data_IF_269276113497
#
_entry.id   IF_269276113497
#
_cell.length_a   1.000
_cell.length_b   1.000
_cell.length_c   1.000
_cell.angle_alpha   90.00
_cell.angle_beta   90.00
_cell.angle_gamma   90.00
#
_symmetry.space_group_name_H-M   'P 1'
#
loop_
_entity.id
_entity.type
_entity.pdbx_description
1 polymer ?
#
# COMPACT_ATOMS: atom_id res chain seq x y z
N UNK A 1 -37.73 -9.86 43.57
CA UNK A 1 -36.70 -10.50 42.60
C UNK A 1 -37.11 -10.63 40.95
N UNK A 2 -36.51 -8.77 41.00
CA UNK A 2 -37.05 -8.57 39.36
C UNK A 2 -35.52 -7.85 38.76
N UNK A 3 -34.67 -7.59 39.89
CA UNK A 3 -33.36 -6.31 39.24
C UNK A 3 -32.53 -7.26 38.82
N UNK A 4 -31.41 -8.39 39.46
CA UNK A 4 -30.74 -9.40 39.18
C UNK A 4 -30.64 -10.25 38.23
N UNK A 5 -32.37 -10.62 37.31
CA UNK A 5 -32.04 -11.12 36.07
C UNK A 5 -31.85 -10.55 34.73
N UNK A 6 -32.06 -9.12 34.73
CA UNK A 6 -31.30 -8.16 33.91
C UNK A 6 -30.44 -8.06 33.50
N UNK A 7 -29.59 -8.10 34.44
CA UNK A 7 -27.74 -8.16 34.00
C UNK A 7 -27.03 -8.79 34.17
N UNK A 8 -27.50 -10.06 34.03
CA UNK A 8 -26.37 -11.47 33.75
C UNK A 8 -27.33 -12.19 32.26
N UNK A 9 -28.64 -11.81 31.87
CA UNK A 9 -29.27 -12.56 31.22
C UNK A 9 -29.00 -11.73 29.56
N UNK A 10 -28.19 -10.88 29.39
CA UNK A 10 -28.18 -9.97 28.56
C UNK A 10 -26.61 -10.27 27.54
N UNK A 11 -25.64 -10.66 28.57
CA UNK A 11 -24.37 -11.35 27.88
C UNK A 11 -24.60 -12.70 27.24
N UNK A 12 -25.23 -13.94 27.71
CA UNK A 12 -25.56 -14.72 27.48
C UNK A 12 -26.26 -14.87 26.07
N UNK A 13 -27.23 -14.10 25.72
CA UNK A 13 -27.93 -13.40 24.39
C UNK A 13 -26.91 -13.25 23.36
N UNK A 14 -25.88 -12.25 23.88
CA UNK A 14 -24.81 -11.59 23.02
C UNK A 14 -23.77 -12.37 22.24
N UNK A 15 -23.21 -13.52 23.63
CA UNK A 15 -22.30 -14.66 23.42
C UNK A 15 -22.90 -15.49 21.98
N UNK A 16 -24.38 -15.69 22.57
CA UNK A 16 -24.84 -16.71 21.80
C UNK A 16 -25.35 -16.37 20.07
N UNK A 17 -25.77 -14.97 19.69
CA UNK A 17 -25.27 -14.01 18.54
C UNK A 17 -23.82 -13.87 17.80
N UNK A 18 -22.90 -13.64 18.35
CA UNK A 18 -21.18 -13.91 18.34
C UNK A 18 -21.20 -15.23 18.26
N UNK A 19 -21.27 -15.99 18.55
CA UNK A 19 -21.17 -17.43 18.34
C UNK A 19 -21.96 -18.26 17.32
N UNK A 20 -22.92 -17.75 17.05
CA UNK A 20 -23.90 -17.56 15.25
C UNK A 20 -22.96 -16.41 14.46
N UNK A 21 -22.68 -15.87 14.55
CA UNK A 21 -21.97 -15.32 13.92
C UNK A 21 -21.17 -15.50 12.88
N UNK A 22 -19.95 -16.38 13.93
CA UNK A 22 -18.77 -17.05 13.58
C UNK A 22 -18.93 -18.30 12.48
N UNK A 23 -19.53 -19.18 13.02
CA UNK A 23 -20.31 -20.18 12.70
C UNK A 23 -20.79 -19.81 11.26
N UNK A 24 -21.38 -19.04 11.06
CA UNK A 24 -21.88 -18.41 9.24
C UNK A 24 -20.95 -17.61 8.79
N UNK A 25 -19.71 -17.53 9.17
CA UNK A 25 -18.76 -16.94 8.39
C UNK A 25 -17.74 -18.09 8.11
N UNK A 26 -17.69 -19.00 9.17
CA UNK A 26 -16.59 -20.70 8.67
C UNK A 26 -17.64 -21.05 7.73
N UNK A 27 -18.84 -21.42 7.42
CA UNK A 27 -19.49 -22.39 6.59
C UNK A 27 -19.69 -21.35 5.39
N UNK A 28 -19.45 -20.30 5.26
CA UNK A 28 -19.54 -19.22 4.28
C UNK A 28 -17.68 -19.51 3.43
N UNK A 29 -17.20 -19.38 4.34
CA UNK A 29 -15.61 -19.89 4.18
C UNK A 29 -15.72 -21.17 3.21
N UNK A 30 -16.08 -22.41 3.93
CA UNK A 30 -16.19 -23.85 3.41
C UNK A 30 -16.45 -23.60 2.20
N UNK A 31 -17.81 -22.88 1.80
CA UNK A 31 -18.72 -23.18 0.70
C UNK A 31 -17.62 -22.74 -0.25
N UNK A 32 -17.19 -21.37 -0.21
CA UNK A 32 -16.09 -20.94 -1.42
C UNK A 32 -14.92 -21.26 -1.53
N UNK A 33 -14.32 -22.24 -0.54
CA UNK A 33 -12.83 -22.38 -1.08
C UNK A 33 -13.12 -23.43 -1.86
N UNK A 34 -13.61 -23.71 -2.13
CA UNK A 34 -13.49 -24.99 -3.09
C UNK A 34 -13.93 -24.34 -5.02
N UNK A 35 -14.18 -23.39 -5.08
CA UNK A 35 -14.43 -23.06 -6.44
C UNK A 35 -12.73 -22.75 -6.84
N UNK A 36 -11.85 -22.92 -6.74
CA UNK A 36 -10.85 -22.44 -7.38
C UNK A 36 -10.17 -23.40 -7.90
N UNK A 37 -10.11 -24.59 -8.13
CA UNK A 37 -9.49 -25.32 -8.74
C UNK A 37 -10.12 -25.98 -9.83
N UNK A 38 -10.75 -25.22 -10.57
CA UNK A 38 -11.35 -25.43 -12.23
C UNK A 38 -10.81 -24.89 -13.27
N UNK A 39 -9.99 -25.63 -14.02
CA UNK A 39 -9.71 -25.38 -15.59
C UNK A 39 -9.30 -24.34 -15.98
N UNK A 40 -7.58 -24.26 -15.83
CA UNK A 40 -7.15 -23.60 -16.77
C UNK A 40 -6.59 -24.09 -18.16
N UNK A 41 -7.69 -24.36 -19.11
CA UNK A 41 -7.42 -25.20 -20.74
C UNK A 41 -7.05 -23.91 -21.37
N UNK A 42 -5.65 -24.33 -21.96
CA UNK A 42 -5.20 -23.49 -22.78
C UNK A 42 -5.76 -23.01 -24.03
N UNK A 43 -6.04 -21.57 -24.21
CA UNK A 43 -6.86 -21.22 -25.12
C UNK A 43 -6.26 -21.35 -26.54
N UNK A 44 -7.01 -21.63 -27.77
CA UNK A 44 -6.60 -21.83 -28.98
C UNK A 44 -6.21 -20.42 -29.53
N UNK A 45 -5.26 -20.53 -30.35
CA UNK A 45 -4.38 -19.64 -30.96
C UNK A 45 -5.51 -19.22 -32.00
N UNK A 46 -5.85 -18.13 -32.19
CA UNK A 46 -6.77 -17.73 -33.02
C UNK A 46 -5.48 -16.53 -34.30
N UNK A 47 -5.67 -16.84 -35.45
CA UNK A 47 -5.28 -16.27 -36.30
C UNK A 47 -5.89 -15.14 -37.15
N UNK A 48 -5.55 -14.22 -37.16
CA UNK A 48 -5.29 -12.89 -37.63
C UNK A 48 -5.24 -12.77 -39.29
N UNK A 49 -6.75 -12.94 -39.76
CA UNK A 49 -6.30 -12.44 -41.16
C UNK A 49 -6.62 -11.02 -41.16
N UNK A 50 -5.34 -9.98 -41.76
CA UNK A 50 -5.64 -8.74 -42.25
C UNK A 50 -6.26 -8.35 -43.32
N UNK A 51 -7.16 -7.72 -43.25
CA UNK A 51 -7.96 -7.17 -44.73
C UNK A 51 -7.15 -6.01 -45.32
N UNK A 52 -6.54 -5.71 -46.06
CA UNK A 52 -6.39 -3.97 -46.49
C UNK A 52 -7.47 -2.73 -46.85
N UNK A 53 -7.20 -1.70 -46.47
CA UNK A 53 -7.42 -0.29 -46.40
C UNK A 53 -7.35 0.06 -47.71
N UNK A 54 -8.21 0.49 -48.65
CA UNK A 54 -7.88 1.12 -50.01
C UNK A 54 -7.38 2.35 -49.15
N UNK A 55 -6.17 3.15 -49.78
CA UNK A 55 -5.84 4.29 -49.78
C UNK A 55 -6.58 5.37 -51.08
N UNK A 56 -7.22 6.31 -50.61
CA UNK A 56 -7.76 6.77 -51.61
C UNK A 56 -6.07 7.89 -52.38
N UNK A 57 -6.19 8.20 -53.27
CA UNK A 57 -5.00 8.95 -54.19
C UNK A 57 -5.36 10.15 -54.37
N UNK A 58 -4.08 11.21 -53.93
CA UNK A 58 -3.91 12.20 -53.79
C UNK A 58 -2.48 13.02 -54.81
N UNK A 59 -2.56 13.51 -55.81
CA UNK A 59 -1.41 13.93 -56.99
C UNK A 59 -1.04 14.93 -56.60
N UNK A 60 0.39 15.53 -56.78
CA UNK A 60 1.76 16.51 -56.27
C UNK A 60 1.86 17.68 -56.40
N UNK A 61 2.91 18.24 -56.25
CA UNK A 61 3.49 19.30 -56.95
C UNK A 61 4.89 19.41 -55.82
N UNK A 62 6.07 18.87 -56.17
CA UNK A 62 6.94 19.72 -56.56
C UNK A 62 7.53 20.79 -55.21
N UNK A 63 8.96 20.80 -55.30
CA UNK A 63 10.04 21.03 -55.53
C UNK A 63 10.67 21.02 -54.73
N UNK A 64 12.11 20.63 -55.00
CA UNK A 64 13.85 20.52 -53.98
C UNK A 64 14.07 21.24 -54.71
N UNK A 65 15.58 21.80 -54.02
CA UNK A 65 16.51 20.74 -53.31
C UNK A 65 17.20 21.37 -51.98
N UNK A 66 18.24 20.52 -51.31
CA UNK A 66 19.69 19.89 -51.18
C UNK A 66 20.60 21.21 -50.33
N UNK A 67 21.47 20.89 -49.86
CA UNK A 67 22.55 20.05 -49.48
C UNK A 67 22.99 19.61 -48.15
N UNK A 68 23.43 18.25 -47.45
CA UNK A 68 24.54 18.22 -47.59
C UNK A 68 24.68 17.27 -46.01
N UNK A 69 25.21 15.72 -46.24
CA UNK A 69 25.95 14.51 -46.81
C UNK A 69 27.11 14.46 -45.38
N UNK A 70 27.67 13.92 -44.01
CA UNK A 70 28.43 13.20 -43.95
C UNK A 70 27.69 11.88 -43.16
N UNK A 71 27.75 10.51 -43.01
CA UNK A 71 29.19 9.53 -43.48
C UNK A 71 30.28 9.69 -42.61
N UNK A 72 30.23 8.18 -41.58
CA UNK A 72 31.60 7.34 -41.03
C UNK A 72 30.10 6.24 -40.62
N UNK A 73 29.88 4.87 -40.89
CA UNK A 73 31.40 3.76 -40.97
C UNK A 73 31.36 3.05 -39.35
N UNK A 74 30.49 2.00 -39.03
CA UNK A 74 30.98 0.58 -39.09
C UNK A 74 31.58 0.26 -37.93
N UNK A 75 31.20 -0.38 -36.80
CA UNK A 75 31.65 -1.96 -37.10
C UNK A 75 30.49 -3.07 -35.98
N UNK A 76 30.72 -4.58 -36.71
CA UNK A 76 30.14 -5.72 -35.96
C UNK A 76 31.50 -6.44 -35.92
N UNK A 77 31.47 -6.98 -34.65
CA UNK A 77 31.35 -8.92 -34.60
C UNK A 77 30.45 -9.49 -33.96
N UNK A 78 30.26 -10.91 -34.66
CA UNK A 78 29.87 -11.93 -34.64
C UNK A 78 30.88 -12.85 -33.58
N UNK A 79 30.14 -13.32 -32.53
CA UNK A 79 30.36 -14.72 -31.99
C UNK A 79 29.29 -14.84 -30.66
N UNK A 80 28.97 -15.95 -30.10
CA UNK A 80 28.67 -17.29 -30.59
C UNK A 80 28.03 -17.80 -29.63
N UNK A 81 27.56 -18.96 -30.59
CA UNK A 81 26.82 -20.19 -29.96
C UNK A 81 27.39 -21.16 -28.95
N UNK A 82 26.95 -21.21 -27.61
CA UNK A 82 26.71 -22.01 -26.78
C UNK A 82 25.87 -22.33 -26.69
N UNK A 83 25.74 -24.15 -26.80
CA UNK A 83 24.20 -24.71 -26.41
C UNK A 83 24.93 -25.64 -24.77
N UNK A 84 24.30 -24.90 -23.68
CA UNK A 84 24.38 -26.10 -22.58
C UNK A 84 23.47 -26.89 -22.54
N UNK A 85 23.33 -28.35 -22.57
CA UNK A 85 22.47 -29.43 -22.42
C UNK A 85 22.26 -29.52 -20.88
N UNK A 86 21.38 -28.97 -19.76
CA UNK A 86 21.36 -29.64 -18.39
C UNK A 86 21.05 -30.72 -18.67
N UNK A 87 20.78 -31.89 -17.86
CA UNK A 87 20.20 -32.56 -17.73
C UNK A 87 19.10 -32.81 -16.40
N UNK A 88 18.24 -32.99 -16.64
CA UNK A 88 17.13 -33.20 -15.45
C UNK A 88 17.54 -34.42 -14.36
N UNK A 89 17.43 -34.27 -13.01
CA UNK A 89 17.25 -35.16 -12.03
C UNK A 89 15.79 -35.53 -12.18
N UNK A 90 15.21 -37.10 -12.30
CA UNK A 90 14.34 -37.56 -11.34
C UNK A 90 15.07 -37.39 -10.22
N UNK A 91 13.94 -36.74 -9.58
CA UNK A 91 13.81 -37.38 -7.74
C UNK A 91 12.63 -37.62 -7.52
N UNK A 92 11.98 -38.95 -7.32
CA UNK A 92 12.33 -39.94 -6.55
C UNK A 92 11.37 -39.36 -5.02
N UNK A 93 10.11 -39.81 -4.93
CA UNK A 93 9.41 -39.77 -4.10
C UNK A 93 9.99 -40.32 -2.38
N UNK A 94 10.00 -40.12 -1.44
CA UNK A 94 10.19 -40.65 -0.03
C UNK A 94 8.60 -40.95 0.36
N UNK A 95 8.84 -42.09 0.76
CA UNK A 95 7.83 -43.56 0.92
C UNK A 95 8.09 -42.94 2.44
N UNK A 96 6.36 -43.21 3.07
CA UNK A 96 6.12 -43.28 4.66
C UNK A 96 6.69 -43.72 5.67
N UNK A 97 6.98 -43.50 6.67
CA UNK A 97 7.29 -44.13 8.07
C UNK A 97 6.92 -43.14 8.60
N UNK A 98 5.95 -44.45 9.63
CA UNK A 98 5.36 -43.80 11.03
C UNK A 98 6.49 -44.58 11.89
N UNK A 99 6.53 -43.49 12.94
CA UNK A 99 7.31 -44.17 14.34
C UNK A 99 6.81 -43.74 15.55
N UNK A 100 5.84 -44.15 16.52
CA UNK A 100 6.00 -43.51 17.75
C UNK A 100 6.93 -43.21 18.54
N UNK A 101 6.48 -42.39 19.79
CA UNK A 101 7.77 -42.49 20.23
C UNK A 101 7.26 -41.84 21.48
N UNK A 102 7.04 -42.91 22.50
CA UNK A 102 7.52 -42.75 24.25
C UNK A 102 6.88 -41.46 24.97
N UNK A 103 6.32 -40.83 25.81
CA UNK A 103 6.02 -39.99 26.93
C UNK A 103 7.49 -40.52 27.97
N UNK A 104 8.21 -39.92 28.11
CA UNK A 104 8.67 -39.71 29.50
C UNK A 104 8.90 -39.17 30.24
N UNK A 105 8.43 -39.31 31.22
CA UNK A 105 8.64 -37.82 32.75
C UNK A 105 9.60 -37.27 33.10
N UNK A 106 9.87 -36.06 32.75
CA UNK A 106 10.52 -35.29 33.69
C UNK A 106 10.55 -34.83 34.89
N UNK A 107 11.01 -35.27 35.63
CA UNK A 107 10.81 -34.68 36.81
C UNK A 107 11.28 -33.56 37.63
N UNK A 108 10.60 -32.83 38.05
CA UNK A 108 10.24 -31.51 39.06
C UNK A 108 11.76 -31.03 39.32
N UNK A 109 12.25 -29.80 38.60
CA UNK A 109 13.47 -29.72 39.28
C UNK A 109 13.23 -27.96 39.89
N UNK A 110 13.49 -27.85 41.72
CA UNK A 110 13.09 -27.02 41.91
C UNK A 110 13.41 -25.30 42.03
N UNK A 111 12.53 -24.71 41.94
CA UNK A 111 12.68 -23.02 41.72
C UNK A 111 14.22 -22.60 42.21
N UNK A 112 15.16 -22.29 41.61
CA UNK A 112 16.52 -21.23 41.55
C UNK A 112 15.53 -20.02 41.96
N UNK A 113 16.01 -19.33 42.83
CA UNK A 113 15.67 -18.06 42.93
C UNK A 113 16.37 -16.92 41.64
N UNK A 114 15.37 -16.06 40.95
CA UNK A 114 15.45 -15.23 40.08
C UNK A 114 16.77 -14.33 40.79
N UNK A 115 18.14 -14.50 39.80
CA UNK A 115 19.15 -13.66 39.75
C UNK A 115 18.72 -12.64 38.94
N UNK A 116 18.85 -11.29 39.60
CA UNK A 116 18.75 -9.58 39.54
C UNK A 116 19.50 -9.52 38.15
N UNK A 117 18.54 -10.09 37.10
CA UNK A 117 19.39 -9.20 35.85
C UNK A 117 19.25 -7.41 35.82
N UNK A 118 20.07 -6.61 36.09
CA UNK A 118 20.15 -5.59 35.66
C UNK A 118 20.38 -5.42 34.22
N UNK A 119 19.15 -5.02 33.91
CA UNK A 119 18.97 -4.59 31.88
C UNK A 119 19.68 -3.04 32.74
N UNK A 120 21.01 -2.79 32.20
CA UNK A 120 21.48 -1.75 31.65
C UNK A 120 20.80 -1.21 30.44
N UNK A 121 20.19 -0.91 30.33
CA UNK A 121 19.52 -0.08 29.35
C UNK A 121 20.53 0.36 28.48
N UNK A 122 21.24 -0.43 27.38
CA UNK A 122 22.33 0.32 26.64
C UNK A 122 21.19 1.49 26.02
N UNK A 123 21.68 2.77 26.49
CA UNK A 123 20.89 3.81 25.39
C UNK A 123 22.12 3.77 24.05
N UNK A 124 21.59 2.87 23.63
CA UNK A 124 21.92 2.97 22.13
C UNK A 124 22.15 4.72 21.93
N UNK A 125 23.47 5.32 21.41
CA UNK A 125 22.59 6.70 21.38
C UNK A 125 21.53 6.47 19.53
N UNK A 126 20.40 7.72 20.01
CA UNK A 126 19.73 7.44 19.13
C UNK A 126 20.48 8.21 17.59
N UNK A 127 20.37 7.31 16.80
CA UNK A 127 21.03 7.86 15.46
C UNK A 127 21.01 9.32 14.88
N UNK A 128 22.58 10.16 14.82
CA UNK A 128 21.75 11.60 14.31
C UNK A 128 21.57 11.77 13.94
N UNK A 129 19.60 12.36 13.96
CA UNK A 129 19.12 12.36 13.08
C UNK A 129 19.56 13.41 11.66
N UNK A 130 19.90 12.92 10.35
CA UNK A 130 20.41 13.77 9.04
C UNK A 130 20.30 15.23 9.16
N UNK A 131 20.67 16.08 10.26
CA UNK A 131 20.76 17.32 10.27
C UNK A 131 21.49 17.35 8.70
N UNK A 132 20.59 17.67 7.73
CA UNK A 132 21.32 18.58 6.71
C UNK A 132 22.03 19.41 7.07
N UNK A 133 23.25 19.35 6.91
CA UNK A 133 24.75 20.26 7.20
C UNK A 133 23.94 21.69 7.00
N UNK A 134 23.18 22.37 7.27
CA UNK A 134 23.15 23.77 6.69
C UNK A 134 23.55 23.96 5.46
N UNK A 135 23.59 24.14 4.27
CA UNK A 135 24.72 24.34 3.24
C UNK A 135 25.64 25.91 3.69
N UNK A 136 26.33 25.84 4.26
CA UNK A 136 27.18 26.48 4.30
C UNK A 136 27.35 28.34 3.83
N UNK A 137 26.25 29.29 3.98
CA UNK A 137 26.31 30.05 2.64
C UNK A 137 24.43 30.22 2.83
N UNK A 138 23.63 29.37 3.28
CA UNK A 138 22.46 29.33 2.76
C UNK A 138 21.52 30.96 3.65
N UNK A 139 21.50 31.95 3.00
CA UNK A 139 20.59 33.06 3.50
C UNK A 139 19.67 32.87 4.51
N UNK A 140 19.73 33.19 5.86
CA UNK A 140 18.53 33.30 6.86
C UNK A 140 17.50 32.99 6.15
N UNK A 141 16.77 31.94 6.43
CA UNK A 141 15.35 31.78 5.55
C UNK A 141 14.31 32.55 4.93
N UNK A 142 14.48 33.05 4.17
CA UNK A 142 13.65 33.51 3.85
C UNK A 142 12.71 33.10 3.63
N UNK A 143 11.67 33.83 4.73
CA UNK A 143 10.00 33.22 4.31
C UNK A 143 9.78 32.93 2.95
N UNK A 144 8.99 31.76 3.14
CA UNK A 144 8.70 31.01 1.66
C UNK A 144 7.90 31.98 0.75
N UNK A 145 8.57 33.09 -0.21
CA UNK A 145 7.49 33.91 -0.81
C UNK A 145 6.59 33.46 -1.33
N UNK A 146 5.26 32.84 -0.54
CA UNK A 146 4.15 32.63 -1.59
C UNK A 146 3.86 33.42 -2.78
N UNK A 147 3.33 32.44 -3.78
CA UNK A 147 3.25 33.29 -5.15
C UNK A 147 2.31 34.61 -4.89
N UNK A 148 1.56 34.71 -3.90
CA UNK A 148 0.64 35.62 -3.37
C UNK A 148 1.84 37.24 -3.67
N UNK A 149 3.23 37.09 -3.36
CA UNK A 149 3.85 38.36 -3.10
C UNK A 149 4.34 38.65 -4.68
N UNK A 150 3.98 37.72 -5.79
CA UNK A 150 4.60 38.10 -7.31
C UNK A 150 2.98 39.39 -7.71
N UNK A 151 3.25 40.17 -6.98
CA UNK A 151 1.61 41.29 -7.01
C UNK A 151 1.58 41.49 -8.83
N UNK A 152 2.56 41.60 -9.61
CA UNK A 152 2.51 41.54 -11.12
C UNK A 152 2.20 40.80 -12.11
N UNK A 153 1.84 39.45 -11.98
CA UNK A 153 1.68 38.33 -12.55
C UNK A 153 0.55 37.97 -13.30
N UNK A 154 0.02 37.56 -14.10
CA UNK A 154 -1.17 36.90 -14.13
C UNK A 154 -1.38 35.66 -13.42
N UNK A 155 -2.23 35.88 -12.57
CA UNK A 155 -2.88 34.52 -11.49
C UNK A 155 -3.74 34.27 -12.48
N UNK A 156 -3.49 32.58 -12.48
CA UNK A 156 -4.13 31.71 -13.08
C UNK A 156 -5.98 31.78 -11.81
N UNK A 157 -6.59 31.37 -12.42
CA UNK A 157 -7.53 31.25 -11.80
C UNK A 157 -8.09 29.81 -10.78
N UNK A 158 -8.18 29.70 -9.45
CA UNK A 158 -8.40 28.40 -9.27
C UNK A 158 -10.00 27.78 -10.48
N UNK A 159 -9.59 26.59 -10.43
CA UNK A 159 -10.43 25.63 -11.20
C UNK A 159 -10.30 24.15 -10.74
N UNK A 160 -11.34 23.44 -10.98
CA UNK A 160 -11.30 22.03 -10.70
C UNK A 160 -11.01 21.27 -12.26
N UNK A 161 -10.22 20.32 -12.02
CA UNK A 161 -9.86 19.33 -12.79
C UNK A 161 -10.19 17.51 -13.11
N UNK A 162 -11.33 17.83 -13.52
CA UNK A 162 -12.30 16.06 -13.07
C UNK A 162 -11.05 14.92 -14.35
N UNK A 163 -10.67 14.03 -13.90
CA UNK A 163 -9.82 12.89 -14.07
C UNK A 163 -10.59 12.01 -14.20
N UNK A 164 -10.62 10.42 -14.98
CA UNK A 164 -10.57 9.28 -14.77
C UNK A 164 -9.25 8.56 -14.57
N UNK A 165 -9.43 7.66 -13.58
CA UNK A 165 -8.69 6.96 -13.15
C UNK A 165 -8.93 5.54 -13.15
N UNK A 166 -7.94 4.42 -13.90
CA UNK A 166 -8.41 3.20 -13.87
C UNK A 166 -7.27 2.71 -13.49
N UNK A 167 -7.40 1.66 -12.02
CA UNK A 167 -6.10 1.08 -11.12
C UNK A 167 -6.39 -0.59 -11.43
N UNK A 168 -5.90 -1.29 -11.66
CA UNK A 168 -5.43 -2.54 -11.35
C UNK A 168 -4.20 -2.96 -11.28
N UNK A 169 -4.70 -3.28 -9.71
CA UNK A 169 -3.65 -3.42 -8.93
C UNK A 169 -3.02 -5.33 -8.40
N UNK A 170 -1.85 -5.95 -8.74
CA UNK A 170 -1.96 -7.11 -8.58
C UNK A 170 -0.98 -6.93 -7.15
N UNK A 171 -2.02 -7.62 -6.38
CA UNK A 171 -1.71 -8.19 -4.69
C UNK A 171 -0.82 -9.55 -5.11
N UNK A 172 0.23 -9.91 -4.53
CA UNK A 172 1.30 -11.43 -4.27
C UNK A 172 0.26 -11.42 -3.69
N UNK A 173 0.80 -12.99 -3.44
CA UNK A 173 0.54 -14.12 -2.30
C UNK A 173 0.74 -13.92 -1.06
N UNK A 174 0.01 -13.70 0.04
CA UNK A 174 0.42 -13.66 1.16
C UNK A 174 -0.80 -14.45 1.65
N UNK A 175 0.10 -14.49 3.48
CA UNK A 175 -0.62 -14.96 4.39
C UNK A 175 -1.80 -14.26 4.67
N UNK A 176 -2.70 -14.37 5.85
CA UNK A 176 -3.70 -14.26 6.70
C UNK A 176 -2.77 -13.15 7.61
N UNK A 177 -2.84 -11.98 7.84
CA UNK A 177 -2.29 -11.14 8.74
C UNK A 177 -2.25 -11.69 10.11
N UNK A 178 -3.12 -12.47 10.66
CA UNK A 178 -3.41 -12.73 12.01
C UNK A 178 -2.24 -13.92 12.12
N UNK A 179 -1.80 -14.65 10.73
CA UNK A 179 -0.71 -15.39 10.98
C UNK A 179 0.80 -15.35 11.06
N UNK A 180 1.14 -13.80 10.33
CA UNK A 180 2.34 -13.16 10.32
C UNK A 180 2.87 -13.05 12.04
N UNK A 181 3.83 -13.61 12.11
CA UNK A 181 5.01 -13.16 13.42
C UNK A 181 5.16 -12.32 13.31
N UNK A 182 4.47 -11.02 12.95
CA UNK A 182 5.53 -9.81 13.14
C UNK A 182 4.12 -8.73 13.52
N UNK A 183 2.98 -9.38 13.36
CA UNK A 183 1.46 -8.55 13.62
C UNK A 183 1.77 -8.35 15.06
N UNK A 184 1.53 -8.95 16.43
CA UNK A 184 2.14 -8.35 17.72
C UNK A 184 2.62 -6.80 17.49
N UNK A 185 3.18 -6.70 16.60
CA UNK A 185 4.12 -5.17 16.97
C UNK A 185 2.98 -3.92 16.34
N UNK A 186 2.16 -4.03 15.24
CA UNK A 186 1.14 -3.20 14.89
C UNK A 186 0.16 -2.97 16.27
N UNK A 187 -0.26 -4.47 17.11
CA UNK A 187 -1.27 -4.35 18.19
C UNK A 187 -0.37 -3.52 19.06
N UNK A 188 1.16 -3.69 19.30
CA UNK A 188 1.71 -2.64 20.39
C UNK A 188 1.73 -1.37 19.81
N UNK A 189 2.08 -1.01 18.48
CA UNK A 189 1.78 0.39 18.37
C UNK A 189 0.97 0.94 18.68
N UNK A 190 -0.61 -0.19 18.01
CA UNK A 190 -1.83 0.62 18.33
C UNK A 190 -2.16 1.03 19.55
N UNK A 191 -1.84 0.00 20.82
CA UNK A 191 -1.84 0.18 22.20
C UNK A 191 -1.23 1.48 22.72
N UNK A 192 -0.17 1.55 22.37
CA UNK A 192 0.88 2.82 22.75
C UNK A 192 -0.02 3.68 21.76
N UNK A 193 -0.16 3.96 20.51
CA UNK A 193 -0.85 5.11 20.20
C UNK A 193 -2.07 5.47 20.93
N UNK A 194 -2.70 4.50 21.64
CA UNK A 194 -4.66 4.68 22.55
C UNK A 194 -3.41 5.60 23.44
N UNK A 195 -2.87 4.95 24.53
CA UNK A 195 -2.25 4.90 25.87
C UNK A 195 -1.61 7.07 26.06
N UNK A 196 -0.88 6.82 25.02
CA UNK A 196 -0.55 8.51 24.35
C UNK A 196 -1.30 9.07 24.12
N UNK A 197 -2.75 9.36 24.28
CA UNK A 197 -3.59 10.28 23.66
C UNK A 197 -3.61 10.60 21.81
N UNK A 198 -2.68 9.73 21.42
CA UNK A 198 -2.40 10.14 19.46
C UNK A 198 -3.31 8.84 18.87
N UNK A 199 -4.15 8.00 18.82
CA UNK A 199 -4.89 7.41 18.92
C UNK A 199 -6.11 8.22 18.18
N UNK A 200 -5.61 9.43 17.16
CA UNK A 200 -6.33 10.30 16.51
C UNK A 200 -5.89 10.45 14.50
N UNK A 201 -6.59 10.73 13.96
CA UNK A 201 -5.97 10.96 12.66
C UNK A 201 -4.51 12.36 12.44
N UNK A 202 -3.82 11.68 11.23
CA UNK A 202 -2.75 12.73 12.02
C UNK A 202 -3.08 13.50 10.75
N UNK A 203 -3.75 13.78 9.89
CA UNK A 203 -4.21 14.53 9.03
C UNK A 203 -4.95 16.42 9.96
N UNK A 204 -5.71 15.83 10.51
CA UNK A 204 -6.21 16.20 11.70
C UNK A 204 -7.08 17.44 11.74
N UNK A 205 -7.73 17.27 10.14
CA UNK A 205 -8.81 18.83 10.14
C UNK A 205 -9.76 18.43 9.38
N UNK A 206 -10.89 19.50 9.05
CA UNK A 206 -12.40 19.70 8.96
C UNK A 206 -12.65 18.66 7.60
N UNK A 207 -11.86 17.58 7.13
CA UNK A 207 -12.34 16.39 6.52
C UNK A 207 -12.11 15.42 7.16
N UNK A 208 -11.73 14.88 8.59
CA UNK A 208 -11.83 13.97 9.04
C UNK A 208 -12.89 13.43 9.42
N UNK A 209 -12.82 12.06 9.41
CA UNK A 209 -14.94 11.63 9.84
C UNK A 209 -14.61 9.98 9.96
N UNK A 210 -15.34 9.22 11.08
CA UNK A 210 -15.36 7.80 11.55
C UNK A 210 -14.32 7.78 12.11
N UNK A 211 -14.28 6.38 12.64
CA UNK A 211 -12.89 5.93 13.72
C UNK A 211 -11.90 5.97 12.91
N UNK A 212 -10.62 6.57 14.02
CA UNK A 212 -9.44 5.79 14.19
C UNK A 212 -9.04 4.66 13.65
N UNK A 213 -7.85 4.55 12.27
CA UNK A 213 -7.58 3.15 11.82
C UNK A 213 -5.83 3.50 11.62
N UNK A 214 -5.26 2.16 12.07
CA UNK A 214 -3.76 2.25 11.24
C UNK A 214 -3.59 1.81 10.04
N UNK A 215 -2.78 2.93 9.28
CA UNK A 215 -2.30 2.44 7.85
C UNK A 215 -1.23 1.82 7.45
N UNK A 216 -0.46 1.49 6.98
CA UNK A 216 0.75 1.04 6.66
C UNK A 216 1.41 2.10 5.02
N UNK A 217 2.35 3.21 5.86
CA UNK A 217 2.10 4.41 5.07
C UNK A 217 2.99 4.62 3.83
N UNK A 218 4.49 3.37 3.90
CA UNK A 218 5.42 3.04 2.67
C UNK A 218 4.72 2.00 1.96
N UNK A 219 4.83 0.83 2.79
CA UNK A 219 4.65 -0.19 2.17
C UNK A 219 3.21 -1.16 2.88
N UNK A 220 2.15 -1.42 1.79
CA UNK A 220 1.39 -2.05 2.20
C UNK A 220 1.76 -3.61 2.58
N UNK A 221 1.02 -3.97 3.85
CA UNK A 221 1.39 -5.34 4.23
C UNK A 221 0.88 -6.52 2.97
N UNK A 222 0.07 -6.07 2.52
CA UNK A 222 -0.21 -7.24 1.38
C UNK A 222 0.55 -7.11 0.00
N UNK A 223 2.22 -6.19 -0.08
CA UNK A 223 2.84 -6.06 -0.96
C UNK A 223 4.16 -6.17 -0.37
N UNK A 224 4.16 -6.75 0.91
CA UNK A 224 5.38 -6.72 1.62
C UNK A 224 6.59 -7.86 0.70
N UNK A 225 6.10 -9.19 0.64
CA UNK A 225 6.57 -10.05 -0.23
C UNK A 225 7.30 -9.97 -1.87
N UNK A 226 6.68 -8.69 -2.26
CA UNK A 226 7.27 -8.10 -3.59
C UNK A 226 8.25 -6.95 -3.42
N UNK A 227 8.33 -6.45 -2.09
CA UNK A 227 9.22 -4.92 -2.27
C UNK A 227 10.92 -5.58 -1.99
N UNK A 228 12.03 -5.03 -2.75
CA UNK A 228 13.27 -5.46 -2.47
C UNK A 228 13.80 -4.28 -1.34
N UNK A 229 13.95 -5.09 -0.76
CA UNK A 229 14.23 -3.80 0.68
C UNK A 229 15.75 -3.00 0.85
N UNK A 230 16.69 -3.41 -0.33
CA UNK A 230 17.53 -2.62 -0.28
C UNK A 230 17.01 -1.58 -1.09
N UNK A 231 16.24 -1.32 -1.62
CA UNK A 231 15.74 -0.50 -2.54
C UNK A 231 15.25 0.70 -1.53
N UNK A 232 14.28 0.19 -0.68
CA UNK A 232 13.46 0.98 0.06
C UNK A 232 14.69 1.14 1.29
N UNK A 233 15.31 0.91 1.74
CA UNK A 233 16.56 1.26 2.19
C UNK A 233 17.48 2.73 1.89
N UNK A 234 17.80 2.44 0.25
CA UNK A 234 18.22 3.49 -0.03
C UNK A 234 17.62 4.83 -0.18
N UNK A 235 15.73 4.36 -0.56
CA UNK A 235 15.14 5.48 -0.94
C UNK A 235 14.92 6.43 0.56
N UNK A 236 14.40 5.53 1.81
CA UNK A 236 14.28 5.98 2.68
C UNK A 236 15.24 6.73 3.83
N UNK A 237 16.12 5.92 3.51
CA UNK A 237 17.27 6.01 4.57
C UNK A 237 17.68 5.48 5.22
N UNK A 238 17.10 4.08 5.44
CA UNK A 238 16.68 3.17 6.68
C UNK A 238 17.78 1.87 6.01
N UNK A 239 17.91 1.55 7.30
CA UNK A 239 19.41 -0.04 7.31
C UNK A 239 18.33 -1.07 8.03
N UNK A 240 18.71 -2.60 6.82
CA UNK A 240 18.11 -3.71 7.33
C UNK A 240 18.99 -4.87 6.70
N UNK A 241 19.45 -5.69 8.35
CA UNK A 241 20.82 -6.48 8.33
C UNK A 241 20.19 -7.52 7.31
N UNK A 242 19.28 -7.79 7.23
CA UNK A 242 18.22 -9.66 6.82
C UNK A 242 16.69 -8.97 6.63
N UNK A 243 16.23 -9.89 5.87
CA UNK A 243 14.96 -9.77 5.85
C UNK A 243 13.60 -9.70 7.19
N UNK A 244 13.79 -10.45 7.86
CA UNK A 244 13.53 -10.51 9.10
C UNK A 244 13.19 -8.96 9.55
N UNK A 245 14.91 -8.32 9.51
CA UNK A 245 14.27 -7.04 10.25
C UNK A 245 13.33 -5.84 9.20
N UNK A 246 13.06 -6.28 8.30
CA UNK A 246 12.46 -5.46 7.37
C UNK A 246 11.25 -5.60 7.53
N UNK A 247 11.07 -6.98 7.42
CA UNK A 247 9.32 -7.42 8.15
C UNK A 247 8.75 -6.82 9.46
N UNK A 248 9.75 -6.64 10.37
CA UNK A 248 9.49 -6.43 11.35
C UNK A 248 9.46 -4.84 11.48
N UNK A 249 10.18 -4.48 10.58
CA UNK A 249 9.98 -2.68 10.33
C UNK A 249 8.64 -2.44 9.90
N UNK A 250 8.32 -3.20 9.12
CA UNK A 250 7.15 -3.03 8.05
C UNK A 250 5.81 -2.80 9.00
N UNK A 251 5.51 -3.95 10.13
CA UNK A 251 4.98 -3.80 10.83
C UNK A 251 5.09 -2.83 12.58
N UNK A 252 5.79 -1.88 12.02
CA UNK A 252 6.69 -1.35 13.13
C UNK A 252 5.57 0.40 12.80
N UNK A 253 5.82 1.24 14.23
CA UNK A 253 5.77 2.87 13.84
C UNK A 253 6.44 3.28 12.61
N UNK A 254 7.36 2.69 12.15
CA UNK A 254 8.24 3.84 11.45
C UNK A 254 7.26 3.61 9.51
N UNK A 255 6.86 2.36 9.51
CA UNK A 255 5.70 2.02 9.02
C UNK A 255 4.57 2.06 8.90
N UNK A 256 3.89 2.74 9.90
CA UNK A 256 2.62 3.17 10.31
C UNK A 256 2.35 4.42 10.57
N UNK A 257 0.51 5.00 10.07
CA UNK A 257 0.14 6.35 10.88
C UNK A 257 -1.43 6.00 11.42
N UNK A 258 -2.02 6.68 11.87
CA UNK A 258 -2.75 6.60 12.31
C UNK A 258 -4.03 7.92 11.09
N UNK A 259 -5.05 7.10 10.45
CA UNK A 259 -6.13 7.91 9.89
C UNK A 259 -7.80 7.59 10.09
N UNK A 260 -8.15 7.99 10.07
CA UNK A 260 -9.72 8.20 10.42
C UNK A 260 -10.50 7.82 8.80
N UNK A 261 -11.29 6.96 8.74
CA UNK A 261 -12.08 6.01 7.89
C UNK A 261 -12.22 7.02 6.89
N UNK A 262 -12.07 8.35 7.18
CA UNK A 262 -12.43 9.20 5.72
C UNK A 262 -10.62 9.08 4.99
N UNK A 263 -10.08 9.47 5.76
CA UNK A 263 -8.78 9.80 5.28
C UNK A 263 -7.75 8.46 4.65
N UNK A 264 -8.38 7.07 5.12
CA UNK A 264 -7.84 5.83 5.26
C UNK A 264 -8.71 5.59 3.88
N UNK A 265 -9.70 5.41 3.44
CA UNK A 265 -10.73 4.81 2.61
C UNK A 265 -11.66 4.93 1.96
N UNK A 266 -12.45 6.54 1.87
CA UNK A 266 -13.32 6.69 1.51
C UNK A 266 -12.84 8.48 0.46
N UNK A 267 -13.49 9.63 0.66
CA UNK A 267 -13.19 10.26 -0.63
C UNK A 267 -12.29 10.84 -0.23
N UNK A 268 -11.62 10.75 0.77
CA UNK A 268 -10.31 11.85 0.69
C UNK A 268 -8.98 10.64 1.34
N UNK A 269 -9.20 9.19 0.90
CA UNK A 269 -8.58 8.17 1.46
C UNK A 269 -7.16 7.96 1.05
N UNK A 270 -6.26 7.56 1.84
CA UNK A 270 -4.81 7.10 0.60
C UNK A 270 -4.95 6.30 0.04
N UNK A 271 -6.18 5.23 0.21
CA UNK A 271 -5.92 4.21 -0.54
C UNK A 271 -6.96 4.63 -2.53
N UNK A 272 -7.50 5.48 -2.18
CA UNK A 272 -8.49 5.57 -3.45
C UNK A 272 -7.34 7.27 -4.46
N UNK A 273 -6.66 8.19 -3.44
CA UNK A 273 -6.12 9.45 -4.09
C UNK A 273 -4.46 8.73 -4.71
N UNK A 274 -4.43 8.88 -5.95
CA UNK A 274 -2.74 8.73 -6.22
C UNK A 274 -1.85 9.44 -5.41
N UNK A 275 -0.80 8.80 -5.17
CA UNK A 275 0.14 9.00 -4.33
C UNK A 275 0.74 10.40 -4.18
N UNK A 276 0.71 11.74 -5.41
CA UNK A 276 1.17 12.76 -5.40
C UNK A 276 0.25 13.36 -5.13
N UNK A 277 -1.33 13.07 -5.37
CA UNK A 277 -2.59 13.94 -4.86
C UNK A 277 -2.49 14.03 -3.30
N UNK A 278 -2.66 12.71 -2.63
CA UNK A 278 -2.45 12.48 -1.52
C UNK A 278 -1.15 13.19 -0.56
N UNK A 279 -0.05 13.46 -1.14
CA UNK A 279 1.16 14.34 0.05
C UNK A 279 0.70 15.62 -0.59
N UNK A 280 -0.42 16.27 -1.21
CA UNK A 280 -0.96 17.60 -1.60
C UNK A 280 -1.13 17.37 -0.30
N UNK A 281 -2.38 17.02 -0.37
CA UNK A 281 -3.60 16.97 0.76
C UNK A 281 -3.35 16.16 2.10
N UNK A 282 -2.35 15.50 2.27
CA UNK A 282 -1.69 15.29 3.60
C UNK A 282 -1.38 16.46 4.25
N UNK A 283 -0.31 17.27 3.42
CA UNK A 283 0.12 18.61 4.10
C UNK A 283 -0.63 20.06 3.89
N UNK A 284 -2.05 19.56 3.68
CA UNK A 284 -2.76 21.04 2.87
C UNK A 284 -3.09 21.59 4.20
N UNK A 285 -3.21 23.26 3.98
CA UNK A 285 -3.45 24.11 5.24
C UNK A 285 -5.20 23.75 5.78
N UNK A 286 -5.40 24.28 6.64
CA UNK A 286 -6.36 23.69 7.38
C UNK A 286 -7.74 24.80 6.69
N UNK A 287 -9.19 24.67 6.11
CA UNK A 287 -9.58 25.95 5.80
C UNK A 287 -9.56 25.71 4.16
N UNK A 288 -8.55 25.14 3.04
CA UNK A 288 -8.66 25.25 2.04
C UNK A 288 -9.11 23.81 1.28
N UNK A 289 -9.38 23.93 0.12
CA UNK A 289 -9.81 22.66 -0.67
C UNK A 289 -9.19 21.57 -0.46
N UNK A 290 -9.01 20.64 -0.31
CA UNK A 290 -8.59 19.26 -0.61
C UNK A 290 -7.91 19.64 -2.10
N UNK A 291 -6.70 19.19 -2.48
CA UNK A 291 -6.14 18.58 -3.62
C UNK A 291 -6.77 17.99 -4.55
N UNK A 292 -7.28 16.98 -3.71
CA UNK A 292 -8.24 15.92 -4.99
C UNK A 292 -9.17 14.92 -3.76
N UNK A 293 -10.16 14.69 -4.81
CA UNK A 293 -11.03 13.98 -3.86
C UNK A 293 -11.90 12.71 -4.86
N UNK A 294 -11.77 11.57 -4.28
CA UNK A 294 -12.58 10.84 -4.97
C UNK A 294 -14.11 11.04 -5.44
N UNK A 295 -14.32 10.72 -6.26
CA UNK A 295 -15.69 11.19 -6.58
C UNK A 295 -16.17 9.54 -7.50
N UNK A 296 -17.23 9.19 -7.38
CA UNK A 296 -17.63 8.03 -7.86
C UNK A 296 -18.20 8.08 -8.84
N UNK A 297 -18.26 7.24 -9.84
CA UNK A 297 -19.29 7.32 -11.22
C UNK A 297 -20.24 8.08 -11.74
N UNK A 298 -21.24 7.67 -10.55
CA UNK A 298 -22.46 7.78 -10.12
C UNK A 298 -22.85 9.39 -9.44
N UNK A 299 -21.82 9.71 -8.88
CA UNK A 299 -21.87 10.66 -8.14
C UNK A 299 -21.61 11.90 -9.29
N UNK A 300 -20.39 11.72 -10.03
CA UNK A 300 -19.60 12.65 -11.10
C UNK A 300 -20.80 12.65 -12.23
N UNK A 301 -22.08 12.11 -12.44
CA UNK A 301 -23.11 12.03 -13.51
C UNK A 301 -23.90 12.80 -12.72
N UNK A 302 -24.44 12.41 -11.18
CA UNK A 302 -25.47 13.61 -10.61
C UNK A 302 -24.94 14.54 -10.59
N UNK A 303 -23.46 15.32 -10.17
CA UNK A 303 -23.29 16.92 -10.40
C UNK A 303 -23.01 17.59 -12.19
N UNK A 304 -22.99 16.73 -12.76
CA UNK A 304 -23.54 16.86 -14.22
C UNK A 304 -25.14 17.35 -14.59
N UNK A 305 -25.62 16.39 -13.73
CA UNK A 305 -27.18 16.47 -14.51
C UNK A 305 -27.61 17.79 -13.59
N UNK A 306 -27.47 17.97 -12.20
CA UNK A 306 -27.10 18.97 -11.42
C UNK A 306 -26.90 19.88 -12.33
N UNK A 307 -25.73 20.63 -12.46
CA UNK A 307 -25.51 21.41 -13.45
C UNK A 307 -26.16 21.94 -15.05
N UNK A 308 -26.12 20.79 -15.45
CA UNK A 308 -27.00 20.79 -16.91
C UNK A 308 -28.52 21.09 -16.25
N UNK A 309 -29.43 21.24 -15.53
CA UNK A 309 -30.64 21.67 -15.11
C UNK A 309 -30.56 22.85 -14.54
N UNK A 310 -29.85 23.05 -14.00
CA UNK A 310 -29.00 24.87 -13.02
C UNK A 310 -29.04 25.83 -14.68
N UNK A 311 -28.39 25.08 -15.42
CA UNK A 311 -27.71 26.17 -16.52
C UNK A 311 -29.72 26.26 -17.55
N UNK A 312 -30.31 25.26 -17.53
CA UNK A 312 -31.65 25.32 -18.30
C UNK A 312 -32.63 26.11 -17.60
N UNK A 313 -32.76 26.64 -16.69
CA UNK A 313 -33.41 27.65 -16.07
C UNK A 313 -32.64 29.28 -15.70
N UNK A 314 -31.62 29.34 -16.35
CA UNK A 314 -31.40 31.33 -16.63
C UNK A 314 -31.41 31.69 -17.73
#
# INVERSE_FOLDING_TARGET
MGFLKKIFGDDEEKEREEAAKRKAAEEYAEKHSHSHEAEAEPAPAKKAAAKPAAAKKAEPAQEKPAAKKAAAAEDKPAAKKAAAKTAEPKAEAPAKKAAAKKTAEKPAAEPEAPAAHSHEHSHDPVPPQRTYAPLAGAPAAHAHTHVKDVADAPVTAAHDQMMTVHIETHVPDHAPREDDPHYHLFEQAKARLKRQGLWKCIIADELCGGEPELHHTYIEFSQINEVDPKKLQEALGLHFDNDEEFQQWAESPGNLEVLCANHHRTHYGIHVIPGPLWEALRFRMAGTEAAAEFVTADEAKKEEKEKEGAAADK
#
